data_IF_179790618028
#
_entry.id   IF_179790618028
#
_cell.length_a   1.000
_cell.length_b   1.000
_cell.length_c   1.000
_cell.angle_alpha   90.00
_cell.angle_beta   90.00
_cell.angle_gamma   90.00
#
_symmetry.space_group_name_H-M   'P 1'
#
loop_
_entity.id
_entity.type
_entity.pdbx_description
1 polymer ?
#
# COMPACT_ATOMS: atom_id res chain seq x y z
N UNK A 1 -4.85 -10.70 15.01
CA UNK A 1 -4.63 -9.84 15.91
C UNK A 1 -6.08 -9.06 16.95
N UNK A 2 -6.20 -9.64 18.05
CA UNK A 2 -7.35 -9.22 18.75
C UNK A 2 -7.08 -8.46 19.64
N UNK A 3 -8.10 -7.44 19.86
CA UNK A 3 -8.28 -6.68 20.83
C UNK A 3 -9.61 -6.48 21.48
N UNK A 4 -9.39 -6.38 23.12
CA UNK A 4 -10.11 -6.91 23.45
C UNK A 4 -10.76 -4.76 23.96
N UNK A 5 -12.07 -5.17 23.46
CA UNK A 5 -12.45 -4.11 24.26
C UNK A 5 -13.72 -4.15 24.85
N UNK A 6 -14.21 -4.89 25.90
CA UNK A 6 -15.46 -4.86 26.67
C UNK A 6 -14.92 -4.59 28.42
N UNK A 7 -13.50 -4.60 28.36
CA UNK A 7 -13.01 -3.82 29.49
C UNK A 7 -12.61 -2.86 29.74
N UNK A 8 -12.24 -2.09 27.83
CA UNK A 8 -11.30 -0.70 28.30
C UNK A 8 -12.60 0.31 28.37
N UNK A 9 -11.78 1.12 28.97
CA UNK A 9 -12.34 2.46 29.63
C UNK A 9 -12.45 2.93 28.77
N UNK A 10 -13.50 4.47 28.64
CA UNK A 10 -13.60 5.55 27.16
C UNK A 10 -11.94 6.54 27.37
N UNK A 11 -11.05 6.70 25.96
CA UNK A 11 -10.02 7.43 26.21
C UNK A 11 -9.25 6.57 24.91
N UNK A 12 -7.97 7.44 25.25
CA UNK A 12 -7.09 6.86 23.92
C UNK A 12 -6.59 5.29 24.32
N UNK A 13 -5.75 4.28 23.79
CA UNK A 13 -5.44 3.38 24.08
C UNK A 13 -4.01 2.90 22.61
N UNK A 14 -3.07 2.54 23.16
CA UNK A 14 -1.99 2.02 22.20
C UNK A 14 -1.88 0.34 22.13
N UNK A 15 -1.22 0.01 21.01
CA UNK A 15 -1.33 -1.56 20.63
C UNK A 15 -0.08 -1.26 19.91
N UNK A 16 0.59 -2.49 20.26
CA UNK A 16 2.04 -2.74 18.88
C UNK A 16 1.82 -4.83 18.55
N UNK A 17 1.78 -4.71 17.67
CA UNK A 17 1.86 -5.89 17.43
C UNK A 17 3.08 -6.57 16.59
N UNK A 18 3.40 -7.59 16.84
CA UNK A 18 4.85 -7.98 15.05
C UNK A 18 4.61 -9.21 15.33
N UNK A 19 3.51 -9.47 14.03
CA UNK A 19 3.07 -10.96 13.18
C UNK A 19 4.66 -11.39 12.50
N UNK A 20 4.45 -12.26 12.07
CA UNK A 20 5.12 -13.28 10.34
C UNK A 20 4.44 -12.84 9.76
N UNK A 21 4.66 -12.68 8.15
CA UNK A 21 4.46 -12.43 7.21
C UNK A 21 3.30 -13.88 6.97
N UNK A 22 4.00 -15.43 7.69
CA UNK A 22 3.18 -16.89 7.69
C UNK A 22 1.62 -16.97 8.13
N UNK A 23 2.01 -16.06 9.48
CA UNK A 23 0.54 -15.76 10.00
C UNK A 23 -0.86 -14.91 9.41
N UNK A 24 0.12 -13.73 8.80
CA UNK A 24 -1.02 -13.09 7.99
C UNK A 24 -1.21 -13.66 6.77
N UNK A 25 -0.79 -14.64 6.27
CA UNK A 25 -0.76 -15.41 4.47
C UNK A 25 -0.41 -14.81 3.74
N UNK A 26 0.42 -13.68 3.86
CA UNK A 26 1.07 -12.94 2.66
C UNK A 26 2.07 -13.56 1.76
N UNK A 27 2.23 -13.07 0.08
CA UNK A 27 2.76 -13.91 -0.50
C UNK A 27 3.67 -14.32 -0.45
N UNK A 28 4.85 -14.68 -0.79
CA UNK A 28 6.17 -15.15 -0.45
C UNK A 28 7.04 -14.14 -1.09
N UNK A 29 6.83 -12.91 -1.69
CA UNK A 29 7.57 -11.80 -1.65
C UNK A 29 7.76 -11.06 -0.68
N UNK A 30 7.03 -11.51 0.48
CA UNK A 30 6.82 -10.26 1.76
C UNK A 30 8.09 -11.35 2.58
N UNK A 31 8.66 -10.57 3.37
CA UNK A 31 9.61 -10.88 4.54
C UNK A 31 9.68 -10.45 5.66
N UNK A 32 10.34 -11.35 6.62
CA UNK A 32 10.54 -10.67 8.11
C UNK A 32 8.95 -10.86 8.66
N UNK A 33 9.21 -9.71 9.95
CA UNK A 33 7.67 -9.07 10.33
C UNK A 33 7.44 -8.25 9.84
N UNK A 34 6.01 -8.44 10.32
CA UNK A 34 4.87 -7.41 10.26
C UNK A 34 5.21 -6.73 11.46
N UNK A 35 5.16 -5.11 11.58
CA UNK A 35 5.01 -3.75 12.39
C UNK A 35 3.74 -3.49 12.72
N UNK A 36 2.77 -3.26 13.44
CA UNK A 36 1.55 -3.20 13.62
C UNK A 36 1.31 -2.11 14.31
N UNK A 37 1.15 -0.97 14.31
CA UNK A 37 0.60 -0.16 15.23
C UNK A 37 -0.72 0.59 15.53
N UNK A 38 -1.42 0.53 16.54
CA UNK A 38 -2.52 0.74 16.82
C UNK A 38 -3.19 1.56 17.89
N UNK A 39 -3.37 2.77 17.73
CA UNK A 39 -4.12 3.84 18.24
C UNK A 39 -5.41 3.69 18.51
N UNK A 40 -6.29 3.12 19.40
CA UNK A 40 -7.77 2.93 19.58
C UNK A 40 -8.47 3.93 20.20
N UNK A 41 -9.59 4.64 19.92
CA UNK A 41 -10.22 6.16 20.44
C UNK A 41 -11.51 5.23 20.87
N UNK A 42 -11.81 5.12 22.15
CA UNK A 42 -13.16 4.77 22.93
C UNK A 42 -13.70 5.52 23.15
N UNK A 43 -15.10 5.99 22.85
CA UNK A 43 -16.18 6.87 23.21
C UNK A 43 -17.33 6.01 23.67
N UNK A 44 -18.62 6.74 24.35
CA UNK A 44 -19.24 5.99 24.80
C UNK A 44 -20.38 5.65 23.76
N UNK A 45 -20.41 6.06 22.09
CA UNK A 45 -21.51 5.72 20.83
C UNK A 45 -20.52 4.78 19.67
N UNK A 46 -19.13 4.66 19.94
CA UNK A 46 -18.08 4.48 18.86
C UNK A 46 -16.77 4.49 19.36
N UNK A 47 -16.08 3.37 18.85
CA UNK A 47 -14.96 3.45 18.78
C UNK A 47 -14.05 3.44 17.15
N UNK A 48 -12.75 4.17 17.55
CA UNK A 48 -12.01 4.72 16.47
C UNK A 48 -11.09 3.98 16.51
N UNK A 49 -10.60 2.75 15.76
CA UNK A 49 -8.77 2.57 15.14
C UNK A 49 -8.78 3.36 14.33
N UNK A 50 -7.48 3.77 14.58
CA UNK A 50 -6.20 4.07 13.79
C UNK A 50 -5.09 2.95 13.10
N UNK A 51 -4.78 2.34 12.13
CA UNK A 51 -3.22 1.72 11.85
C UNK A 51 -2.57 1.57 11.48
N UNK A 52 -1.56 2.06 11.85
CA UNK A 52 -0.31 2.11 10.49
C UNK A 52 0.79 0.76 11.09
N UNK A 53 0.76 0.50 9.59
CA UNK A 53 1.44 -1.01 9.40
C UNK A 53 2.90 -0.50 8.66
N UNK A 54 3.93 -1.48 8.78
CA UNK A 54 4.99 -1.02 7.93
C UNK A 54 5.29 -3.28 7.88
N UNK A 55 5.65 -2.87 6.42
CA UNK A 55 5.81 -4.78 5.72
C UNK A 55 7.00 -4.62 4.58
N UNK A 56 7.74 -5.51 4.68
CA UNK A 56 9.08 -5.93 3.42
C UNK A 56 8.68 -6.61 2.91
N UNK A 57 9.38 -6.17 1.42
CA UNK A 57 8.71 -6.95 -0.13
C UNK A 57 10.22 -7.11 -0.39
N UNK A 58 10.20 -8.25 -1.23
CA UNK A 58 11.49 -8.09 -2.29
C UNK A 58 10.57 -8.08 -3.29
N UNK A 59 11.19 -7.22 -4.39
CA UNK A 59 10.70 -6.60 -6.10
C UNK A 59 11.69 -6.79 -6.83
N UNK A 60 11.49 -6.52 -7.99
CA UNK A 60 11.93 -6.50 -9.57
C UNK A 60 11.27 -5.37 -9.92
N UNK A 61 12.23 -4.79 -10.20
CA UNK A 61 11.86 -3.46 -11.01
C UNK A 61 11.46 -3.55 -12.45
N UNK A 62 10.33 -3.21 -12.90
CA UNK A 62 9.37 -3.13 -14.08
C UNK A 62 10.42 -2.35 -15.10
N UNK A 63 11.32 -1.96 -15.05
CA UNK A 63 12.37 -1.02 -15.86
C UNK A 63 13.57 -1.83 -15.79
N UNK A 64 14.11 -2.19 -15.57
CA UNK A 64 15.77 -2.55 -15.66
C UNK A 64 15.96 -3.61 -14.85
N UNK A 65 14.54 -4.65 -14.76
CA UNK A 65 14.67 -6.18 -14.10
C UNK A 65 15.24 -6.64 -12.90
N UNK A 66 15.98 -5.08 -12.25
CA UNK A 66 16.70 -5.36 -10.70
C UNK A 66 15.89 -5.96 -9.91
N UNK A 67 15.90 -6.66 -9.40
CA UNK A 67 15.57 -6.89 -7.98
C UNK A 67 15.99 -5.93 -6.45
N UNK A 68 15.04 -5.74 -5.79
CA UNK A 68 15.67 -4.77 -4.67
C UNK A 68 14.44 -5.24 -3.46
N UNK A 69 14.80 -5.07 -2.50
CA UNK A 69 13.89 -4.62 -0.89
C UNK A 69 13.59 -3.41 -0.88
N UNK A 70 12.24 -3.63 -1.11
CA UNK A 70 11.06 -2.42 -0.20
C UNK A 70 10.34 -2.58 1.20
N UNK A 71 10.37 -1.55 1.62
CA UNK A 71 9.39 -1.47 2.61
C UNK A 71 7.98 -0.44 2.51
N UNK A 72 7.24 -1.48 2.93
CA UNK A 72 5.46 -0.17 2.65
C UNK A 72 5.06 -0.25 4.07
N UNK A 73 4.77 1.17 3.88
CA UNK A 73 4.01 1.80 5.23
C UNK A 73 2.78 1.92 4.37
N UNK A 74 1.16 1.84 5.10
CA UNK A 74 -0.20 2.16 5.09
C UNK A 74 -0.57 2.49 6.37
N UNK A 75 -1.34 3.29 6.48
CA UNK A 75 -2.17 3.45 7.45
C UNK A 75 -3.59 3.85 7.02
N UNK A 76 -4.18 3.22 7.84
CA UNK A 76 -6.23 3.05 7.83
C UNK A 76 -6.84 3.45 8.94
N UNK A 77 -7.88 3.85 9.00
CA UNK A 77 -8.99 3.85 10.17
C UNK A 77 -10.34 3.12 9.92
N UNK A 78 -10.58 2.66 10.98
CA UNK A 78 -11.85 2.05 11.05
C UNK A 78 -13.00 2.53 12.49
N UNK A 79 -14.33 2.59 11.85
CA UNK A 79 -14.91 3.08 13.17
C UNK A 79 -16.37 1.80 13.68
N UNK A 80 -16.07 1.44 14.14
CA UNK A 80 -17.03 0.24 14.64
C UNK A 80 -17.71 1.05 15.60
N UNK A 81 -18.98 0.95 15.81
CA UNK A 81 -20.46 1.38 15.77
C UNK A 81 -21.48 0.36 16.81
N UNK A 82 -21.89 0.49 17.51
CA UNK A 82 -22.88 -0.40 18.10
C UNK A 82 -24.29 -0.44 17.60
N UNK A 83 -24.61 0.94 17.18
CA UNK A 83 -25.86 0.82 16.62
C UNK A 83 -26.30 1.10 15.26
N UNK A 84 -27.21 0.50 14.32
CA UNK A 84 -27.17 1.06 13.21
C UNK A 84 -27.62 1.86 12.91
N UNK A 85 -28.25 2.62 13.83
CA UNK A 85 -29.34 3.75 12.92
C UNK A 85 -28.42 4.72 13.24
N UNK A 86 -27.30 4.91 13.71
CA UNK A 86 -26.13 5.90 13.30
C UNK A 86 -25.17 5.45 12.30
N UNK A 87 -25.12 4.56 11.75
CA UNK A 87 -24.25 4.09 10.10
C UNK A 87 -24.10 5.36 9.89
N UNK A 88 -25.89 5.89 9.34
CA UNK A 88 -25.96 7.09 8.12
C UNK A 88 -24.85 8.67 8.65
N UNK A 89 -24.69 8.62 9.74
CA UNK A 89 -23.74 9.51 10.07
C UNK A 89 -22.24 9.63 9.81
N UNK A 90 -21.99 8.54 9.02
CA UNK A 90 -20.15 8.11 8.93
C UNK A 90 -20.47 7.59 7.50
N UNK A 91 -19.21 7.65 6.94
CA UNK A 91 -19.03 7.38 5.29
C UNK A 91 -18.91 5.43 5.32
N UNK A 92 -20.11 5.21 4.76
CA UNK A 92 -20.52 3.29 4.83
C UNK A 92 -19.28 2.60 4.97
N UNK A 93 -17.67 2.91 3.85
CA UNK A 93 -16.90 1.99 3.87
C UNK A 93 -16.10 2.35 4.73
N UNK A 94 -15.91 3.30 5.68
CA UNK A 94 -15.42 2.42 6.83
C UNK A 94 -15.59 2.56 8.31
N UNK A 95 -16.92 1.82 8.32
CA UNK A 95 -17.86 1.45 9.50
C UNK A 95 -18.18 0.89 9.23
N UNK A 96 -18.13 0.03 10.37
CA UNK A 96 -18.31 -1.64 11.16
C UNK A 96 -19.18 -1.72 12.02
N UNK A 97 -20.10 -2.13 11.41
CA UNK A 97 -20.90 -2.27 12.84
C UNK A 97 -20.88 -3.27 13.68
N UNK A 98 -20.37 -3.63 15.23
CA UNK A 98 -20.13 -4.61 15.97
C UNK A 98 -21.32 -4.79 16.83
N UNK A 99 -21.49 -6.02 17.15
CA UNK A 99 -22.88 -6.39 18.09
C UNK A 99 -22.60 -6.04 19.55
N UNK A 100 -23.25 -5.89 20.57
CA UNK A 100 -22.80 -5.20 21.73
C UNK A 100 -22.38 -5.88 22.62
N UNK A 101 -22.34 -7.38 22.35
CA UNK A 101 -21.83 -8.70 23.27
C UNK A 101 -20.48 -8.92 22.41
N UNK A 102 -19.72 -8.20 21.87
CA UNK A 102 -18.85 -8.61 21.17
C UNK A 102 -17.49 -8.17 22.64
N UNK A 103 -16.79 -9.28 22.65
CA UNK A 103 -15.40 -8.97 23.23
C UNK A 103 -14.69 -8.43 22.87
N UNK A 104 -14.22 -9.09 21.48
CA UNK A 104 -13.04 -8.23 21.00
C UNK A 104 -12.79 -8.00 18.73
N UNK A 105 -12.17 -7.19 19.03
CA UNK A 105 -12.32 -6.72 17.14
C UNK A 105 -10.95 -7.40 16.73
N UNK A 106 -11.24 -8.20 16.05
CA UNK A 106 -9.85 -8.75 15.26
C UNK A 106 -9.63 -8.15 14.04
N UNK A 107 -8.49 -7.48 13.99
CA UNK A 107 -8.27 -6.82 12.74
C UNK A 107 -6.89 -7.50 11.82
N UNK A 108 -6.89 -8.54 11.76
CA UNK A 108 -5.67 -9.46 11.07
C UNK A 108 -6.24 -9.36 9.84
N UNK A 109 -7.40 -9.49 9.40
CA UNK A 109 -7.48 -9.62 7.96
C UNK A 109 -7.29 -8.74 7.01
N UNK A 110 -8.21 -6.91 8.04
CA UNK A 110 -7.74 -5.72 7.41
C UNK A 110 -6.52 -5.41 7.17
N UNK A 111 -5.56 -6.04 8.26
CA UNK A 111 -4.28 -5.80 7.98
C UNK A 111 -3.37 -6.66 6.56
N UNK A 112 -4.06 -7.52 6.62
CA UNK A 112 -3.21 -8.21 5.07
C UNK A 112 -3.96 -7.78 3.75
N UNK A 113 -5.57 -7.39 4.14
CA UNK A 113 -5.98 -6.72 2.58
C UNK A 113 -5.01 -5.57 3.19
N UNK A 114 -4.48 -4.84 3.61
CA UNK A 114 -4.12 -3.18 3.60
C UNK A 114 -3.04 -3.21 2.91
N UNK A 115 -2.23 -4.45 3.74
CA UNK A 115 -0.77 -4.51 3.59
C UNK A 115 -0.67 -4.57 1.44
N UNK A 116 -1.58 -5.83 1.07
CA UNK A 116 -2.04 -6.11 -0.39
C UNK A 116 -2.25 -4.82 -1.22
N UNK A 117 -3.14 -3.68 -0.53
CA UNK A 117 -3.73 -2.74 -1.44
C UNK A 117 -2.54 -1.32 -1.10
N UNK A 118 -1.42 -2.12 -0.51
CA UNK A 118 -0.30 -0.78 -0.46
C UNK A 118 0.71 -1.14 -1.87
N UNK A 119 0.78 -2.20 -2.42
CA UNK A 119 1.73 -2.66 -2.85
C UNK A 119 1.38 -2.14 -4.04
N UNK A 120 2.28 -0.95 -4.94
CA UNK A 120 2.12 -0.12 -6.33
C UNK A 120 2.11 -0.80 -7.53
N UNK A 121 1.08 -0.33 -8.54
CA UNK A 121 0.61 -0.98 -9.65
C UNK A 121 2.36 -1.26 -10.64
N UNK A 122 3.13 -0.26 -10.44
CA UNK A 122 4.30 -0.05 -11.05
C UNK A 122 5.53 -0.46 -9.74
N UNK A 123 6.26 -1.30 -9.83
CA UNK A 123 8.23 -1.16 -8.81
C UNK A 123 8.67 -0.68 -9.71
N UNK A 124 9.61 0.08 -9.59
CA UNK A 124 10.34 1.01 -9.69
C UNK A 124 11.64 1.04 -8.45
N UNK A 125 13.11 0.68 -8.97
CA UNK A 125 14.13 0.77 -8.21
C UNK A 125 14.38 2.04 -7.92
N UNK A 126 14.07 3.02 -8.41
CA UNK A 126 14.19 4.32 -8.37
C UNK A 126 13.27 4.91 -9.34
N UNK A 127 12.98 6.35 -8.98
CA UNK A 127 11.69 6.90 -9.99
C UNK A 127 12.39 7.39 -11.16
N UNK A 128 13.82 7.89 -10.99
CA UNK A 128 14.44 7.97 -12.45
C UNK A 128 15.03 6.81 -13.17
N UNK A 129 14.77 5.76 -13.12
CA UNK A 129 15.42 4.39 -13.43
C UNK A 129 15.34 4.55 -15.11
N UNK A 130 16.13 4.67 -15.68
CA UNK A 130 16.38 4.38 -17.46
C UNK A 130 15.90 3.09 -18.11
N UNK A 131 15.97 2.24 -17.10
CA UNK A 131 15.92 0.58 -17.87
C UNK A 131 16.81 -0.14 -18.49
N UNK A 132 16.18 -0.45 -18.87
CA UNK A 132 17.11 -1.60 -20.07
C UNK A 132 16.96 -1.04 -21.48
N UNK A 133 18.39 -0.80 -22.62
CA UNK A 133 18.03 -0.52 -23.82
C UNK A 133 17.18 -1.99 -24.64
N UNK A 134 16.09 -1.48 -25.13
CA UNK A 134 15.56 -2.18 -26.06
C UNK A 134 15.96 -3.17 -27.27
N UNK A 135 16.90 -2.84 -27.76
CA UNK A 135 17.64 -3.48 -28.72
C UNK A 135 19.03 -4.37 -28.11
N UNK A 136 19.70 -4.10 -27.30
CA UNK A 136 20.94 -4.57 -26.70
C UNK A 136 21.03 -5.52 -24.91
N UNK A 137 19.77 -4.79 -24.46
CA UNK A 137 19.66 -5.15 -23.15
C UNK A 137 20.49 -4.18 -21.95
N UNK A 138 21.32 -3.78 -22.71
CA UNK A 138 22.05 -2.92 -21.80
C UNK A 138 21.62 -2.21 -20.61
N UNK A 139 21.90 -1.97 -19.12
CA UNK A 139 21.38 -1.01 -18.30
C UNK A 139 21.55 -0.03 -18.25
N UNK A 140 20.84 0.95 -18.58
CA UNK A 140 20.62 2.19 -19.26
C UNK A 140 21.27 3.38 -17.71
N UNK A 141 20.82 2.79 -16.54
CA UNK A 141 21.40 3.65 -15.55
C UNK A 141 22.89 3.49 -14.55
N UNK A 142 23.21 2.53 -16.02
CA UNK A 142 25.03 2.54 -15.47
C UNK A 142 25.55 2.27 -16.77
N UNK A 143 25.10 2.35 -18.04
CA UNK A 143 26.31 2.70 -19.16
C UNK A 143 25.30 3.11 -19.97
N UNK A 144 26.11 3.89 -20.67
CA UNK A 144 25.33 4.03 -22.05
C UNK A 144 25.37 3.43 -23.39
N UNK A 145 24.03 2.96 -23.89
CA UNK A 145 24.09 2.44 -25.09
C UNK A 145 24.63 2.99 -26.52
N UNK A 146 25.42 2.11 -27.24
CA UNK A 146 26.24 2.39 -28.62
C UNK A 146 24.77 2.08 -29.39
N UNK A 147 23.76 1.46 -29.11
CA UNK A 147 22.72 1.03 -30.47
C UNK A 147 22.63 2.30 -31.24
N UNK A 148 22.36 2.64 -32.52
CA UNK A 148 21.70 3.81 -33.12
C UNK A 148 20.60 3.81 -32.71
N UNK A 149 20.14 5.41 -32.67
CA UNK A 149 18.77 5.70 -32.45
C UNK A 149 17.37 4.85 -33.08
N UNK A 150 16.53 4.66 -33.18
CA UNK A 150 15.37 3.90 -33.98
C UNK A 150 14.61 5.02 -34.81
N UNK A 151 14.82 4.93 -36.41
CA UNK A 151 14.63 5.74 -37.08
C UNK A 151 12.67 5.31 -36.57
N UNK A 152 12.49 6.40 -36.70
CA UNK A 152 10.93 6.80 -36.02
C UNK A 152 9.71 6.12 -38.07
N UNK A 153 9.08 4.97 -37.38
CA UNK A 153 7.90 4.75 -37.84
C UNK A 153 7.16 5.63 -38.87
N UNK A 154 7.42 5.67 -40.19
CA UNK A 154 6.88 6.99 -40.85
C UNK A 154 5.38 7.01 -40.42
N UNK A 155 4.62 6.27 -40.29
CA UNK A 155 3.04 6.18 -39.51
C UNK A 155 2.93 7.25 -38.69
N UNK A 156 3.90 7.57 -37.92
CA UNK A 156 4.17 8.45 -36.65
C UNK A 156 4.93 9.60 -36.38
N UNK A 157 5.54 9.55 -37.91
CA UNK A 157 5.96 11.30 -37.87
C UNK A 157 5.00 12.54 -37.82
N UNK A 158 3.79 12.40 -38.09
CA UNK A 158 3.10 13.16 -37.80
C UNK A 158 2.80 13.77 -36.53
N UNK A 159 2.65 12.80 -35.67
CA UNK A 159 2.49 13.40 -34.19
C UNK A 159 4.10 14.17 -33.99
N UNK A 160 5.00 13.69 -34.38
CA UNK A 160 6.11 14.83 -33.91
C UNK A 160 6.00 16.24 -34.40
N UNK A 161 4.83 16.77 -35.15
CA UNK A 161 4.99 17.82 -35.24
C UNK A 161 3.80 18.48 -34.34
N UNK A 162 3.07 17.56 -33.28
CA UNK A 162 2.19 18.18 -32.15
C UNK A 162 2.78 18.53 -31.49
N UNK A 163 3.78 17.71 -30.75
CA UNK A 163 5.21 18.11 -29.82
C UNK A 163 6.21 19.02 -29.84
N UNK A 164 5.76 19.46 -31.03
CA UNK A 164 6.96 20.33 -31.45
C UNK A 164 6.17 22.04 -31.45
N UNK A 165 4.42 21.75 -31.55
CA UNK A 165 3.63 22.76 -31.24
C UNK A 165 3.09 23.26 -29.81
N UNK A 166 3.78 22.78 -28.62
CA UNK A 166 3.17 23.12 -27.12
C UNK A 166 4.63 23.49 -26.85
N UNK A 167 5.38 23.95 -27.18
CA UNK A 167 6.82 25.27 -27.04
C UNK A 167 6.42 26.19 -26.97
N UNK A 168 4.97 26.71 -27.43
CA UNK A 168 4.75 28.16 -27.90
C UNK A 168 3.83 28.34 -27.10
N UNK A 169 3.52 28.46 -25.72
CA UNK A 169 2.45 29.50 -25.14
C UNK A 169 3.07 29.99 -23.46
#
# INVERSE_FOLDING_TARGET
>A
MKIKITSLSEGRHFYNFTESVEFLELPNEFFGNVRVNVLLEKTKDHILIKVSINANRHCECDRCLREYDRSFTNEYHMFYISDIQNKKLYNEDVVTVIRKDQDYIDISNDVREYILLSVPMKNLCKEDCQGLCPRCGSDLNFQQCICEAEKVDPRWLALKGLLNNKSGN
#
